data_IF_141561262999
#
_entry.id   IF_141561262999
#
_cell.length_a   1.000
_cell.length_b   1.000
_cell.length_c   1.000
_cell.angle_alpha   90.00
_cell.angle_beta   90.00
_cell.angle_gamma   90.00
#
_symmetry.space_group_name_H-M   'P 1'
#
loop_
_entity.id
_entity.type
_entity.pdbx_description
1 polymer ?
#
# COMPACT_ATOMS: atom_id res chain seq x y z
N UNK A 1 -15.77 14.70 3.24
CA UNK A 1 -14.48 14.20 3.91
C UNK A 1 -15.08 12.32 3.92
N UNK A 2 -14.08 11.50 3.85
CA UNK A 2 -14.28 10.16 4.07
C UNK A 2 -13.17 9.90 5.15
N UNK A 3 -13.59 8.20 5.78
CA UNK A 3 -12.58 8.18 6.29
C UNK A 3 -11.31 8.44 6.58
N UNK A 4 -10.43 8.63 5.57
CA UNK A 4 -9.11 8.85 4.86
C UNK A 4 -8.58 10.40 5.67
N UNK A 5 -9.90 11.47 5.59
CA UNK A 5 -9.61 12.61 5.34
C UNK A 5 -9.36 13.17 4.47
N UNK A 6 -9.77 12.73 3.81
CA UNK A 6 -9.82 13.63 1.84
C UNK A 6 -10.91 13.91 1.19
N UNK A 7 -10.73 14.54 0.58
CA UNK A 7 -11.84 14.90 0.05
C UNK A 7 -12.77 14.14 -0.97
N UNK A 8 -13.41 13.11 -0.59
CA UNK A 8 -14.58 12.45 -1.45
C UNK A 8 -15.71 13.64 -2.17
N UNK A 9 -15.04 14.57 -2.95
CA UNK A 9 -16.28 15.20 -3.58
C UNK A 9 -15.67 15.04 -5.26
N UNK A 10 -14.18 14.50 -5.23
CA UNK A 10 -13.65 14.68 -6.40
C UNK A 10 -13.51 13.24 -6.94
N UNK A 11 -13.34 12.92 -8.27
CA UNK A 11 -13.30 11.56 -8.56
C UNK A 11 -12.39 11.55 -9.86
N UNK A 12 -11.41 10.39 -9.69
CA UNK A 12 -9.98 10.51 -11.15
C UNK A 12 -10.96 10.37 -12.35
N UNK A 13 -10.16 10.87 -13.22
CA UNK A 13 -10.14 10.47 -14.90
C UNK A 13 -10.15 8.87 -14.87
N UNK A 14 -9.34 8.00 -14.11
CA UNK A 14 -8.95 6.48 -14.31
C UNK A 14 -10.64 6.05 -13.53
N UNK A 15 -11.28 6.52 -12.43
CA UNK A 15 -12.36 6.19 -11.91
C UNK A 15 -13.80 6.30 -12.69
N UNK A 16 -13.90 7.74 -13.46
CA UNK A 16 -14.62 7.71 -14.15
C UNK A 16 -14.71 6.94 -15.87
N UNK A 17 -13.45 6.58 -16.30
CA UNK A 17 -13.16 5.67 -17.52
C UNK A 17 -13.79 4.16 -16.82
N UNK A 18 -13.53 3.55 -15.62
CA UNK A 18 -13.59 2.67 -15.47
C UNK A 18 -15.16 2.15 -15.49
N UNK A 19 -15.31 3.47 -14.63
CA UNK A 19 -16.97 3.27 -14.18
C UNK A 19 -17.81 3.06 -15.74
N UNK A 20 -17.45 3.95 -17.00
CA UNK A 20 -18.10 3.98 -18.21
C UNK A 20 -17.85 3.11 -18.38
N UNK A 21 -17.27 2.42 -18.79
CA UNK A 21 -16.21 0.86 -19.11
C UNK A 21 -17.36 -0.63 -19.02
N UNK A 22 -17.89 -0.17 -17.19
CA UNK A 22 -18.63 -1.09 -17.01
C UNK A 22 -20.04 -0.78 -16.57
N UNK A 23 -20.79 0.36 -17.13
CA UNK A 23 -21.74 0.76 -17.40
C UNK A 23 -22.87 0.40 -18.38
N UNK A 24 -23.68 -0.61 -18.35
CA UNK A 24 -24.46 -1.15 -19.63
C UNK A 24 -25.25 -0.07 -20.06
N UNK A 25 -25.11 -0.10 -21.68
CA UNK A 25 -25.94 0.65 -22.23
C UNK A 25 -27.38 1.47 -21.56
N UNK A 26 -27.31 2.70 -21.21
CA UNK A 26 -28.54 3.73 -20.76
C UNK A 26 -28.50 4.84 -19.54
N UNK A 27 -27.02 4.81 -19.05
CA UNK A 27 -26.86 5.77 -18.01
C UNK A 27 -25.79 6.73 -18.29
N UNK A 28 -26.83 8.11 -18.13
CA UNK A 28 -25.96 9.07 -18.37
C UNK A 28 -24.10 9.53 -18.32
N UNK A 29 -23.33 9.61 -18.64
CA UNK A 29 -21.86 10.06 -18.87
C UNK A 29 -21.92 11.30 -17.74
N UNK A 30 -21.28 10.72 -16.32
CA UNK A 30 -21.26 11.87 -15.38
C UNK A 30 -20.31 12.43 -15.75
N UNK A 31 -20.16 13.85 -16.38
CA UNK A 31 -19.35 14.73 -16.93
C UNK A 31 -18.58 15.15 -15.50
N UNK A 32 -17.76 14.43 -14.48
CA UNK A 32 -16.47 15.03 -13.72
C UNK A 32 -15.76 15.98 -14.05
N UNK A 33 -16.00 17.59 -14.11
CA UNK A 33 -15.23 18.26 -14.63
C UNK A 33 -13.99 18.72 -13.97
N UNK A 34 -13.90 18.42 -12.59
CA UNK A 34 -12.39 18.41 -11.70
C UNK A 34 -11.63 17.13 -12.41
N UNK A 35 -10.28 18.70 -12.57
CA UNK A 35 -9.36 17.71 -12.80
C UNK A 35 -8.25 17.37 -11.82
N UNK A 36 -8.44 18.09 -10.68
CA UNK A 36 -7.76 17.55 -9.76
C UNK A 36 -8.29 16.51 -8.63
N UNK A 37 -7.95 15.40 -7.68
CA UNK A 37 -8.57 14.46 -7.29
C UNK A 37 -7.55 14.39 -5.76
N UNK A 38 -8.01 13.94 -4.68
CA UNK A 38 -7.43 13.38 -3.59
C UNK A 38 -6.36 11.91 -3.68
N UNK A 39 -5.19 12.06 -3.64
CA UNK A 39 -4.53 11.33 -3.90
C UNK A 39 -3.39 10.56 -2.18
N UNK A 40 -3.64 9.70 -1.91
CA UNK A 40 -3.36 8.96 -0.86
C UNK A 40 -1.34 7.70 -1.17
N UNK A 41 -0.83 8.49 -0.40
CA UNK A 41 0.79 7.47 -0.84
C UNK A 41 0.61 6.70 0.74
N UNK A 42 0.99 5.34 0.84
CA UNK A 42 0.92 4.64 1.94
C UNK A 42 2.30 3.78 1.61
N UNK A 43 3.34 4.07 2.45
CA UNK A 43 4.18 2.74 2.72
C UNK A 43 4.18 2.13 4.21
N UNK A 44 3.88 0.53 3.69
CA UNK A 44 3.82 -0.16 4.89
C UNK A 44 4.89 -1.19 5.10
N UNK A 45 5.61 -2.26 5.88
CA UNK A 45 6.38 -2.87 6.29
C UNK A 45 5.24 -4.08 6.18
N UNK A 46 5.31 -4.85 4.62
CA UNK A 46 4.53 -6.12 4.52
C UNK A 46 4.27 -7.25 5.65
N UNK A 47 5.49 -7.27 6.66
CA UNK A 47 5.65 -8.80 7.28
C UNK A 47 4.72 -8.41 8.73
N UNK A 48 4.95 -7.04 9.14
CA UNK A 48 4.40 -6.50 10.36
C UNK A 48 3.07 -6.15 10.07
N UNK A 49 3.25 -5.63 8.78
CA UNK A 49 1.79 -4.65 8.22
C UNK A 49 1.58 -3.46 9.01
N UNK A 50 2.63 -3.16 9.46
CA UNK A 50 2.50 -1.63 9.70
C UNK A 50 2.94 -0.42 8.93
N UNK A 51 2.03 0.22 9.34
CA UNK A 51 2.36 1.83 8.22
C UNK A 51 3.61 2.53 8.50
N UNK A 52 4.51 3.19 7.64
CA UNK A 52 5.82 3.64 8.34
C UNK A 52 5.61 4.83 7.54
N UNK A 53 4.72 5.48 6.62
CA UNK A 53 4.81 6.52 6.46
C UNK A 53 3.22 7.08 4.83
N UNK A 54 2.66 7.84 5.09
CA UNK A 54 1.60 8.72 4.67
C UNK A 54 1.71 9.86 4.09
N UNK A 55 1.53 10.00 2.78
CA UNK A 55 2.01 11.48 2.15
C UNK A 55 0.36 11.75 1.35
N UNK A 56 0.02 12.43 1.71
CA UNK A 56 -1.63 13.31 1.12
C UNK A 56 -1.67 13.85 -0.13
N UNK A 57 -1.72 14.00 -0.97
CA UNK A 57 -1.35 14.80 -2.23
C UNK A 57 -2.67 14.84 -3.42
N UNK A 58 -2.80 15.96 -4.41
CA UNK A 58 -3.56 15.44 -4.98
C UNK A 58 -3.18 15.38 -6.33
N UNK A 59 -3.91 14.92 -7.54
CA UNK A 59 -3.73 13.80 -8.57
C UNK A 59 -3.96 14.68 -9.86
N UNK A 60 -4.01 15.13 -10.85
CA UNK A 60 -3.52 13.13 -11.62
C UNK A 60 -1.41 13.78 -11.45
N UNK A 61 -0.86 13.11 -10.02
CA UNK A 61 0.20 13.11 -10.16
C UNK A 61 0.94 11.93 -10.28
N UNK A 62 2.48 11.83 -11.35
CA UNK A 62 3.39 10.10 -11.29
C UNK A 62 3.64 9.48 -10.03
N UNK A 63 3.40 8.71 -10.06
CA UNK A 63 4.17 7.71 -8.16
C UNK A 63 4.77 8.04 -7.78
N UNK A 64 6.09 7.91 -8.60
CA UNK A 64 7.39 8.48 -8.04
C UNK A 64 7.58 9.79 -7.13
N UNK A 65 6.98 10.28 -7.26
CA UNK A 65 6.90 11.71 -6.19
C UNK A 65 6.43 11.36 -4.94
N UNK A 66 4.97 10.43 -5.11
CA UNK A 66 4.71 10.23 -3.94
C UNK A 66 5.22 9.05 -3.62
N UNK A 67 5.78 8.24 -3.85
CA UNK A 67 6.88 7.35 -3.41
C UNK A 67 8.38 8.11 -2.46
N UNK A 68 9.13 8.63 -3.39
CA UNK A 68 10.27 9.51 -2.63
C UNK A 68 9.40 10.27 -1.68
N UNK A 69 8.72 10.77 -1.51
CA UNK A 69 8.35 11.38 -0.17
C UNK A 69 8.25 10.43 1.05
N UNK A 70 7.18 9.89 0.57
CA UNK A 70 6.77 8.35 1.62
C UNK A 70 8.11 7.75 2.09
N UNK A 71 8.96 7.62 1.04
CA UNK A 71 10.15 6.74 1.82
C UNK A 71 11.27 7.85 1.90
N UNK A 72 10.87 8.78 1.77
CA UNK A 72 11.94 10.04 2.74
C UNK A 72 11.57 9.88 4.35
N UNK A 73 10.02 10.20 4.27
CA UNK A 73 9.58 10.23 5.86
C UNK A 73 9.69 8.73 6.82
N UNK A 74 9.27 7.77 5.85
CA UNK A 74 10.01 6.20 6.47
C UNK A 74 11.78 5.95 6.74
N UNK A 75 12.54 6.43 6.06
CA UNK A 75 13.52 6.48 6.39
C UNK A 75 14.32 7.82 7.91
N UNK A 76 13.22 8.64 7.94
CA UNK A 76 13.78 9.20 8.64
C UNK A 76 13.19 8.92 10.51
N UNK A 77 12.34 7.42 10.38
CA UNK A 77 11.51 7.55 10.80
C UNK A 77 12.11 6.13 11.91
N UNK A 78 12.89 5.09 10.67
CA UNK A 78 12.94 3.96 10.92
C UNK A 78 14.51 3.61 10.17
N UNK A 79 15.38 2.58 10.16
CA UNK A 79 16.55 2.38 9.40
C UNK A 79 16.29 1.31 8.22
N UNK A 80 15.73 1.76 7.00
CA UNK A 80 15.12 1.10 6.03
C UNK A 80 16.60 0.22 6.01
N UNK A 81 16.38 -1.02 6.26
CA UNK A 81 17.74 -1.86 5.54
C UNK A 81 17.69 -2.89 4.37
N UNK A 82 18.22 -2.65 3.08
CA UNK A 82 18.35 -3.07 2.11
C UNK A 82 18.23 -4.87 1.87
N UNK A 83 17.12 -5.60 2.25
CA UNK A 83 16.87 -7.05 2.19
C UNK A 83 17.44 -7.70 1.23
N UNK A 84 18.75 -7.99 0.97
CA UNK A 84 19.13 -9.15 -0.17
C UNK A 84 17.83 -9.78 -0.27
N UNK A 85 17.37 -9.75 -1.34
CA UNK A 85 15.96 -10.49 -1.80
C UNK A 85 17.14 -12.25 -2.17
N UNK A 86 16.84 -13.08 -1.23
CA UNK A 86 17.15 -14.10 -1.63
C UNK A 86 17.46 -14.78 -3.10
N UNK A 87 18.32 -15.12 -3.60
CA UNK A 87 18.78 -15.39 -4.78
C UNK A 87 18.43 -16.89 -4.53
N UNK A 88 17.19 -17.61 -4.69
CA UNK A 88 16.63 -19.04 -4.53
C UNK A 88 17.39 -19.79 -4.21
N UNK A 89 18.44 -20.18 -3.46
CA UNK A 89 18.81 -20.96 -2.46
C UNK A 89 18.29 -21.37 -1.28
N UNK A 90 17.72 -20.62 -0.78
CA UNK A 90 17.36 -20.52 0.67
C UNK A 90 15.91 -20.90 0.49
N UNK A 91 14.67 -21.88 -0.05
CA UNK A 91 13.60 -22.62 0.77
C UNK A 91 13.90 -23.15 1.20
N UNK A 92 14.34 -22.87 2.64
CA UNK A 92 14.26 -23.43 3.96
C UNK A 92 12.87 -23.21 4.26
N UNK A 93 12.11 -24.02 4.15
CA UNK A 93 10.54 -23.80 4.78
C UNK A 93 10.72 -24.15 6.11
N UNK A 94 10.00 -23.35 7.27
CA UNK A 94 10.15 -23.80 8.52
C UNK A 94 9.20 -25.47 8.63
N UNK A 95 9.96 -26.24 8.93
CA UNK A 95 9.29 -27.12 9.21
C UNK A 95 8.60 -27.08 10.91
N UNK A 96 7.39 -27.29 10.44
CA UNK A 96 6.68 -27.15 11.66
C UNK A 96 7.04 -28.45 13.02
N UNK A 97 7.93 -27.64 13.84
CA UNK A 97 8.56 -28.42 14.99
C UNK A 97 7.45 -29.25 15.81
N UNK A 98 6.45 -29.57 15.78
CA UNK A 98 6.07 -30.61 17.07
C UNK A 98 6.56 -31.94 16.90
N UNK A 99 7.71 -32.37 17.69
CA UNK A 99 8.12 -33.49 17.89
C UNK A 99 9.23 -32.73 18.70
N UNK A 100 9.83 -33.13 19.87
CA UNK A 100 9.05 -34.11 21.28
C UNK A 100 9.21 -33.84 22.34
N UNK A 101 8.84 -34.10 23.57
CA UNK A 101 9.15 -34.40 24.61
C UNK A 101 10.40 -34.80 24.87
N UNK A 102 11.58 -34.20 25.89
CA UNK A 102 12.13 -35.19 26.88
C UNK A 102 13.34 -34.24 27.42
N UNK A 103 13.38 -33.72 28.25
CA UNK A 103 14.38 -33.08 29.66
C UNK A 103 13.91 -32.42 30.69
N UNK A 104 13.23 -32.54 31.51
CA UNK A 104 12.88 -32.23 32.49
C UNK A 104 12.73 -33.07 33.15
N UNK A 105 13.79 -34.08 33.73
CA UNK A 105 14.47 -34.59 35.04
C UNK A 105 15.71 -34.90 35.25
N UNK A 106 15.92 -33.69 35.71
CA UNK A 106 17.73 -33.67 36.31
C UNK A 106 18.10 -32.47 36.67
N UNK A 107 17.06 -31.83 38.57
CA UNK A 107 18.01 -31.63 39.18
C UNK A 107 16.64 -30.92 40.23
#
# INVERSE_FOLDING_TARGET
>A
MDATGLESSAASRHYTQARSRAQKRGKQHTYLTYREFPKIGVLCDCTSHVVLAVVHDKGPSCDVRHFREAFDQARRRIPIQRRCWPTAATTARPTTGTAARRAASAR
#
